data_IF_116865357309
#
_entry.id   IF_116865357309
#
_cell.length_a   1.000
_cell.length_b   1.000
_cell.length_c   1.000
_cell.angle_alpha   90.00
_cell.angle_beta   90.00
_cell.angle_gamma   90.00
#
_symmetry.space_group_name_H-M   'P 1'
#
loop_
_entity.id
_entity.type
_entity.pdbx_description
1 polymer ?
#
# COMPACT_ATOMS: atom_id res chain seq x y z
N UNK A 1 6.74 27.57 -23.01
CA UNK A 1 5.56 26.47 -23.09
C UNK A 1 6.69 25.44 -23.01
N UNK A 2 6.14 24.64 -21.90
CA UNK A 2 7.29 23.22 -21.51
C UNK A 2 7.10 22.33 -22.48
N UNK A 3 8.06 21.79 -22.87
CA UNK A 3 7.94 20.93 -23.86
C UNK A 3 8.17 19.82 -23.63
N UNK A 4 6.66 18.88 -23.61
CA UNK A 4 6.23 17.53 -22.78
C UNK A 4 7.64 16.29 -23.08
N UNK A 5 7.93 15.69 -22.09
CA UNK A 5 8.89 14.70 -22.59
C UNK A 5 8.50 13.42 -22.16
N UNK A 6 8.10 12.59 -23.13
CA UNK A 6 8.08 11.24 -23.00
C UNK A 6 8.55 10.35 -22.77
N UNK A 7 8.62 9.87 -21.95
CA UNK A 7 10.11 8.38 -21.80
C UNK A 7 9.27 7.30 -21.46
N UNK A 8 9.84 6.35 -21.92
CA UNK A 8 9.38 4.87 -21.66
C UNK A 8 10.34 4.46 -20.71
N UNK A 9 9.23 3.79 -19.19
CA UNK A 9 10.24 3.25 -18.30
C UNK A 9 10.07 1.96 -18.53
N UNK A 10 10.68 1.12 -18.12
CA UNK A 10 10.55 -0.28 -17.40
C UNK A 10 10.58 -0.54 -15.85
N UNK A 11 9.68 -1.38 -15.79
CA UNK A 11 9.20 -1.72 -14.65
C UNK A 11 10.94 -2.66 -14.01
N UNK A 12 11.77 -2.19 -13.06
CA UNK A 12 12.60 -3.18 -12.11
C UNK A 12 14.18 -2.39 -12.50
N UNK A 13 13.75 -1.76 -13.81
CA UNK A 13 14.85 -0.81 -14.48
C UNK A 13 15.89 0.21 -13.41
N UNK A 14 16.76 0.09 -12.93
CA UNK A 14 17.80 1.53 -12.17
C UNK A 14 17.75 2.61 -13.32
N UNK A 15 17.40 3.99 -12.70
CA UNK A 15 17.64 5.36 -13.26
C UNK A 15 19.02 5.34 -13.81
N UNK A 16 19.15 6.42 -14.99
CA UNK A 16 20.32 6.38 -15.40
C UNK A 16 21.07 7.99 -14.55
N UNK A 17 22.57 7.93 -14.71
CA UNK A 17 22.70 9.35 -14.19
C UNK A 17 22.17 10.46 -14.36
N UNK A 18 21.66 10.57 -15.82
CA UNK A 18 21.22 11.81 -16.34
C UNK A 18 19.54 11.61 -15.78
N UNK A 19 19.04 10.38 -15.95
CA UNK A 19 17.23 10.98 -14.81
C UNK A 19 17.31 10.70 -13.84
N UNK A 20 18.74 10.73 -12.96
CA UNK A 20 18.33 10.76 -11.51
C UNK A 20 18.85 12.20 -11.70
N UNK A 21 19.98 12.96 -12.34
CA UNK A 21 20.20 14.38 -12.10
C UNK A 21 18.62 15.03 -12.43
N UNK A 22 17.93 14.78 -13.69
CA UNK A 22 16.71 15.60 -14.05
C UNK A 22 15.99 15.46 -12.70
N UNK A 23 15.64 14.18 -12.17
CA UNK A 23 14.61 14.07 -10.78
C UNK A 23 14.90 15.59 -9.76
N UNK A 24 16.55 15.17 -9.41
CA UNK A 24 17.43 16.03 -8.39
C UNK A 24 16.86 17.70 -9.28
N UNK A 25 16.71 18.31 -10.20
CA UNK A 25 16.74 19.30 -10.57
C UNK A 25 15.32 19.39 -10.60
N UNK A 26 14.13 18.56 -10.79
CA UNK A 26 12.75 19.00 -11.16
C UNK A 26 12.57 19.08 -9.51
N UNK A 27 13.16 18.56 -8.11
CA UNK A 27 12.81 18.43 -7.13
C UNK A 27 13.40 19.63 -6.48
N UNK A 28 13.82 20.40 -6.80
CA UNK A 28 14.41 22.15 -6.61
C UNK A 28 13.92 23.03 -7.88
N UNK A 29 12.59 22.86 -8.29
CA UNK A 29 11.55 23.79 -9.11
C UNK A 29 10.62 24.43 -7.61
N UNK A 30 10.35 25.07 -7.74
CA UNK A 30 9.55 25.94 -7.12
C UNK A 30 8.38 25.60 -7.21
N UNK A 31 7.32 25.06 -6.57
CA UNK A 31 5.86 24.66 -6.66
C UNK A 31 5.00 26.00 -6.67
N UNK A 32 4.52 25.90 -7.84
CA UNK A 32 3.80 26.95 -9.03
C UNK A 32 2.25 26.50 -8.74
N UNK A 33 0.97 26.96 -8.80
CA UNK A 33 -0.27 26.54 -8.60
C UNK A 33 -0.53 27.54 -10.06
N UNK A 34 -1.22 26.59 -11.03
CA UNK A 34 -1.76 27.57 -12.02
C UNK A 34 -3.83 27.20 -12.18
N UNK A 35 -3.91 27.50 -12.96
CA UNK A 35 -5.34 27.45 -13.28
C UNK A 35 -6.22 26.05 -13.11
N UNK A 36 -5.50 25.18 -13.57
CA UNK A 36 -5.73 23.76 -13.84
C UNK A 36 -5.19 23.26 -12.41
N UNK A 37 -4.56 23.30 -11.71
CA UNK A 37 -3.96 23.09 -10.57
C UNK A 37 -4.02 23.65 -9.62
N UNK A 38 -4.55 24.23 -9.48
CA UNK A 38 -4.86 25.53 -7.86
C UNK A 38 -4.63 24.66 -7.03
N UNK A 39 -4.10 25.91 -5.25
CA UNK A 39 -4.13 25.51 -4.59
C UNK A 39 -5.26 25.00 -3.73
N UNK A 40 -4.76 23.70 -2.81
CA UNK A 40 -5.82 23.25 -2.12
C UNK A 40 -6.45 24.05 -0.79
N UNK A 41 -7.76 24.42 -0.76
CA UNK A 41 -8.18 24.83 0.25
C UNK A 41 -7.96 24.45 1.63
N UNK A 42 -7.94 25.26 3.01
CA UNK A 42 -8.04 24.53 4.38
C UNK A 42 -9.42 23.63 4.28
N UNK A 43 -10.01 23.30 3.89
CA UNK A 43 -11.56 22.77 3.51
C UNK A 43 -11.11 21.19 3.31
N UNK A 44 -10.51 21.54 2.36
CA UNK A 44 -10.10 20.19 1.09
C UNK A 44 -9.17 19.83 1.75
N UNK A 45 -8.13 20.37 2.77
CA UNK A 45 -7.39 19.73 2.93
C UNK A 45 -7.21 18.61 4.18
N UNK A 46 -8.57 19.47 4.94
CA UNK A 46 -9.22 18.72 6.15
C UNK A 46 -9.94 17.30 5.80
N UNK A 47 -10.72 17.40 4.81
CA UNK A 47 -11.37 16.42 3.66
C UNK A 47 -9.96 15.06 3.91
N UNK A 48 -9.06 15.83 2.87
CA UNK A 48 -7.98 14.63 2.70
C UNK A 48 -7.21 14.18 3.67
N UNK A 49 -7.26 15.00 4.63
CA UNK A 49 -6.99 13.89 5.71
C UNK A 49 -8.13 13.37 6.98
N UNK A 50 -9.05 13.67 6.44
CA UNK A 50 -10.50 12.84 7.07
C UNK A 50 -10.06 11.28 6.23
N UNK A 51 -10.13 11.36 5.13
CA UNK A 51 -9.80 10.13 4.10
C UNK A 51 -8.69 9.19 4.42
N UNK A 52 -7.50 10.33 4.54
CA UNK A 52 -6.74 9.58 4.86
C UNK A 52 -6.60 8.57 6.17
N UNK A 53 -7.49 9.33 7.49
CA UNK A 53 -7.34 8.34 8.80
C UNK A 53 -9.03 7.41 8.27
N UNK A 54 -9.86 7.24 7.57
CA UNK A 54 -10.80 6.38 7.27
C UNK A 54 -9.63 5.29 6.97
N UNK A 55 -8.89 5.40 5.67
CA UNK A 55 -8.33 4.45 4.95
C UNK A 55 -7.23 3.71 6.16
N UNK A 56 -6.62 4.42 6.78
CA UNK A 56 -5.20 3.91 8.19
C UNK A 56 -6.47 3.22 8.89
N UNK A 57 -7.55 3.42 9.18
CA UNK A 57 -8.54 2.54 10.17
C UNK A 57 -8.47 1.37 9.68
N UNK A 58 -9.44 1.49 8.45
CA UNK A 58 -9.83 0.23 7.64
C UNK A 58 -8.40 -0.74 7.64
N UNK A 59 -7.62 -0.16 7.37
CA UNK A 59 -6.02 -1.06 7.48
C UNK A 59 -5.36 -1.34 8.54
N UNK A 60 -5.71 -0.57 9.76
CA UNK A 60 -5.21 -1.34 11.20
C UNK A 60 -6.06 -2.71 11.37
N UNK A 61 -4.81 -3.15 11.37
CA UNK A 61 -5.10 -4.72 11.28
C UNK A 61 -5.24 -4.85 13.03
N UNK A 62 -6.23 -5.31 13.86
CA UNK A 62 -6.40 -6.22 14.81
C UNK A 62 -5.66 -7.34 15.42
N UNK A 63 -4.46 -7.27 16.16
CA UNK A 63 -3.61 -8.16 17.00
C UNK A 63 -4.58 -9.09 17.44
N UNK A 64 -4.37 -10.28 16.76
CA UNK A 64 -5.01 -11.09 17.47
C UNK A 64 -4.04 -12.57 17.90
N UNK A 65 -4.44 -13.23 19.13
CA UNK A 65 -3.71 -14.39 19.50
C UNK A 65 -4.47 -15.60 19.82
N UNK A 66 -4.10 -16.45 19.39
CA UNK A 66 -4.55 -18.13 18.70
C UNK A 66 -3.64 -18.75 19.48
N UNK A 67 -3.79 -20.50 20.04
CA UNK A 67 -3.20 -21.24 19.92
C UNK A 67 -3.87 -22.41 18.55
N UNK A 68 -2.44 -22.74 18.11
CA UNK A 68 -2.78 -23.83 16.73
C UNK A 68 -2.07 -24.97 17.61
N UNK A 69 -2.48 -25.75 16.22
CA UNK A 69 -1.41 -27.37 16.83
C UNK A 69 -0.37 -26.72 16.22
N UNK A 70 0.90 -27.53 16.45
CA UNK A 70 2.06 -27.73 16.05
C UNK A 70 2.71 -27.57 14.37
N UNK A 71 1.67 -28.61 13.60
CA UNK A 71 1.77 -28.95 12.41
C UNK A 71 1.24 -27.59 11.70
N UNK A 72 0.45 -26.74 12.29
CA UNK A 72 -0.32 -25.61 11.61
C UNK A 72 0.40 -24.76 11.33
N UNK A 73 1.52 -24.49 12.41
CA UNK A 73 2.51 -23.72 12.56
C UNK A 73 4.07 -24.36 11.40
N UNK A 74 3.72 -25.64 11.68
CA UNK A 74 5.49 -25.50 10.90
C UNK A 74 4.65 -25.56 8.91
N UNK A 75 3.77 -26.24 8.94
CA UNK A 75 2.93 -25.30 7.58
C UNK A 75 3.23 -23.80 7.28
N UNK A 76 2.77 -22.84 8.61
CA UNK A 76 2.79 -21.77 8.28
C UNK A 76 4.76 -21.31 7.63
N UNK A 77 5.31 -21.86 8.14
CA UNK A 77 6.97 -21.71 8.54
C UNK A 77 7.23 -22.19 6.93
N UNK A 78 6.88 -23.34 6.36
CA UNK A 78 6.95 -23.62 5.05
C UNK A 78 6.91 -22.62 3.48
N UNK A 79 5.88 -21.81 4.12
CA UNK A 79 5.36 -20.27 3.32
C UNK A 79 6.66 -19.29 3.02
N UNK A 80 7.78 -19.80 4.29
CA UNK A 80 8.83 -18.38 4.37
C UNK A 80 8.35 -17.31 4.50
N UNK A 81 9.28 -16.39 4.26
CA UNK A 81 9.30 -14.35 5.10
C UNK A 81 8.09 -14.20 5.13
N UNK A 82 7.78 -13.85 5.91
CA UNK A 82 6.09 -12.95 6.10
C UNK A 82 4.46 -14.14 6.30
N UNK A 83 5.20 -15.38 6.25
CA UNK A 83 3.99 -16.37 6.41
C UNK A 83 3.16 -15.83 7.37
N UNK A 84 3.05 -15.29 8.50
CA UNK A 84 2.29 -14.56 9.60
C UNK A 84 1.26 -13.93 8.97
N UNK A 85 1.76 -13.10 7.52
CA UNK A 85 0.66 -12.23 6.71
C UNK A 85 -0.29 -12.89 5.85
N UNK A 86 0.41 -14.26 5.50
CA UNK A 86 -0.18 -14.86 4.68
C UNK A 86 -1.01 -15.91 5.75
N UNK A 87 -1.09 -16.22 6.75
CA UNK A 87 -1.75 -17.23 7.40
C UNK A 87 -3.10 -15.88 8.18
N UNK A 88 -2.62 -14.72 8.25
CA UNK A 88 -3.65 -13.97 8.49
C UNK A 88 -4.92 -13.68 7.32
N UNK A 89 -4.08 -13.27 6.09
CA UNK A 89 -5.10 -13.35 4.94
C UNK A 89 -5.85 -14.63 4.99
N UNK A 90 -5.24 -15.47 5.22
CA UNK A 90 -5.69 -17.33 4.67
C UNK A 90 -6.97 -17.08 5.76
N UNK A 91 -6.90 -16.59 7.13
CA UNK A 91 -7.95 -16.78 8.30
C UNK A 91 -9.20 -15.55 7.92
N UNK A 92 -8.94 -14.17 7.35
CA UNK A 92 -9.73 -13.63 6.69
C UNK A 92 -10.45 -13.78 5.41
N UNK A 93 -9.45 -14.81 4.85
CA UNK A 93 -10.46 -15.53 3.98
C UNK A 93 -11.62 -16.62 4.37
N UNK A 94 -11.03 -17.67 5.48
CA UNK A 94 -11.87 -18.41 5.70
C UNK A 94 -12.99 -18.63 6.46
N UNK A 95 -13.11 -17.21 7.35
CA UNK A 95 -14.53 -16.93 8.07
C UNK A 95 -15.07 -16.55 7.19
N UNK A 96 -14.83 -16.15 6.21
CA UNK A 96 -15.89 -15.72 5.18
C UNK A 96 -16.38 -16.96 4.34
N UNK A 97 -16.33 -18.02 4.39
CA UNK A 97 -16.24 -18.89 3.69
C UNK A 97 -17.57 -20.11 4.48
N UNK A 98 -18.98 -19.89 4.09
CA UNK A 98 -19.55 -20.57 4.86
C UNK A 98 -19.31 -22.51 5.08
N UNK A 99 -19.09 -23.23 4.47
CA UNK A 99 -18.20 -24.22 4.48
C UNK A 99 -17.49 -24.17 4.92
N UNK A 100 -16.29 -23.85 4.87
CA UNK A 100 -15.42 -23.75 6.22
C UNK A 100 -16.01 -23.29 7.97
N UNK A 101 -16.69 -22.32 7.92
CA UNK A 101 -17.31 -22.27 9.05
C UNK A 101 -18.25 -23.08 9.54
N UNK A 102 -19.24 -23.99 8.73
CA UNK A 102 -19.60 -25.18 9.44
C UNK A 102 -18.91 -26.29 9.61
N UNK A 103 -17.48 -26.43 8.93
CA UNK A 103 -16.78 -27.20 9.43
C UNK A 103 -15.74 -27.39 11.17
N UNK A 104 -15.73 -26.03 11.15
CA UNK A 104 -15.26 -25.21 12.32
C UNK A 104 -15.77 -25.33 13.58
N UNK A 105 -17.47 -25.43 13.35
CA UNK A 105 -18.62 -25.53 14.65
C UNK A 105 -18.91 -26.67 15.04
#
# INVERSE_FOLDING_TARGET
>A
MDRLIRSKLRVGARPTKAQLQRIRAAAKKPIVFDEDCPELTDEELAEFAELARKRDALRKKSVLSLRVSPETVQIGQTLGKGWTGIMGRLLDLAVRDPLLLKRAL
#
